data_IF_017130440797
#
_entry.id   IF_017130440797
#
_cell.length_a   1.000
_cell.length_b   1.000
_cell.length_c   1.000
_cell.angle_alpha   90.00
_cell.angle_beta   90.00
_cell.angle_gamma   90.00
#
_symmetry.space_group_name_H-M   'P 1'
#
loop_
_entity.id
_entity.type
_entity.pdbx_description
1 polymer ?
#
# COMPACT_ATOMS: atom_id res chain seq x y z
N UNK A 1 -39.53 16.60 -3.84
CA UNK A 1 -40.02 15.19 -3.83
C UNK A 1 -38.10 15.00 -4.41
N UNK A 2 -37.44 14.51 -3.37
CA UNK A 2 -36.07 13.70 -3.92
C UNK A 2 -36.33 12.66 -4.75
N UNK A 3 -36.16 12.40 -5.67
CA UNK A 3 -36.24 11.19 -6.49
C UNK A 3 -35.09 10.14 -5.21
N UNK A 4 -35.87 9.19 -5.02
CA UNK A 4 -35.37 7.95 -4.74
C UNK A 4 -34.05 7.19 -5.44
N UNK A 5 -33.09 7.19 -5.51
CA UNK A 5 -32.37 6.39 -7.04
C UNK A 5 -33.18 5.20 -7.02
N UNK A 6 -33.86 4.64 -8.15
CA UNK A 6 -34.46 3.42 -8.44
C UNK A 6 -33.14 2.32 -7.36
N UNK A 7 -32.87 1.66 -6.33
CA UNK A 7 -32.42 0.25 -6.01
C UNK A 7 -32.94 -0.68 -7.22
N UNK A 8 -31.89 -1.41 -7.69
CA UNK A 8 -32.06 -2.16 -8.43
C UNK A 8 -32.46 -3.45 -7.66
N UNK A 9 -34.08 -4.05 -7.66
CA UNK A 9 -34.69 -4.86 -7.11
C UNK A 9 -33.18 -6.15 -7.10
N UNK A 10 -33.03 -6.76 -6.13
CA UNK A 10 -32.39 -7.69 -5.96
C UNK A 10 -32.92 -9.08 -6.10
N UNK A 11 -32.24 -9.52 -7.41
CA UNK A 11 -32.85 -10.86 -8.18
C UNK A 11 -32.60 -11.96 -7.35
N UNK A 12 -31.94 -11.94 -6.01
CA UNK A 12 -31.62 -13.49 -5.61
C UNK A 12 -32.45 -13.01 -3.85
N UNK A 13 -32.63 -13.98 -3.36
CA UNK A 13 -33.43 -13.89 -1.87
C UNK A 13 -32.04 -13.07 -1.14
N UNK A 14 -32.36 -12.38 0.07
CA UNK A 14 -31.40 -11.86 1.10
C UNK A 14 -30.37 -13.08 1.42
N UNK A 15 -29.09 -12.81 2.04
CA UNK A 15 -27.86 -13.42 1.66
C UNK A 15 -28.62 -13.38 3.29
N UNK A 16 -27.95 -14.91 3.83
CA UNK A 16 -27.89 -15.34 5.41
C UNK A 16 -26.56 -15.29 5.90
N UNK A 17 -25.77 -14.72 5.13
CA UNK A 17 -24.21 -14.22 6.03
C UNK A 17 -24.33 -13.65 7.09
N UNK A 18 -23.90 -13.40 8.14
CA UNK A 18 -23.52 -12.44 9.21
C UNK A 18 -23.40 -11.25 8.97
N UNK A 19 -22.49 -10.65 7.64
CA UNK A 19 -22.69 -9.15 6.85
C UNK A 19 -23.40 -9.35 5.55
N UNK A 20 -24.56 -9.92 5.47
CA UNK A 20 -25.56 -9.52 4.45
C UNK A 20 -25.72 -8.12 4.10
N UNK A 21 -25.58 -7.20 4.93
CA UNK A 21 -26.16 -5.60 4.89
C UNK A 21 -24.79 -5.16 3.95
N UNK A 22 -22.92 -6.16 4.12
CA UNK A 22 -21.80 -5.64 3.96
C UNK A 22 -21.84 -6.64 2.16
N UNK A 23 -22.28 -7.91 1.92
CA UNK A 23 -22.72 -8.14 0.53
C UNK A 23 -23.47 -7.67 -0.20
N UNK A 24 -24.90 -7.38 0.43
CA UNK A 24 -25.74 -6.28 -0.57
C UNK A 24 -24.84 -5.53 -0.94
N UNK A 25 -24.22 -4.35 -0.51
CA UNK A 25 -23.54 -3.06 -0.76
C UNK A 25 -22.42 -3.74 -1.79
N UNK A 26 -21.68 -4.56 -1.31
CA UNK A 26 -20.97 -5.13 -2.87
C UNK A 26 -21.37 -5.93 -4.06
N UNK A 27 -22.59 -6.42 -3.85
CA UNK A 27 -23.61 -6.70 -5.08
C UNK A 27 -24.21 -5.40 -5.63
N UNK A 28 -24.40 -4.54 -5.04
CA UNK A 28 -24.61 -3.22 -5.37
C UNK A 28 -23.25 -2.65 -5.77
N UNK A 29 -22.21 -2.57 -6.23
CA UNK A 29 -21.01 -2.32 -6.74
C UNK A 29 -20.32 -1.18 -5.83
N UNK A 30 -20.96 -1.43 -4.31
CA UNK A 30 -20.32 -0.34 -3.47
C UNK A 30 -19.22 -0.92 -2.72
N UNK A 31 -18.84 -0.20 -1.57
CA UNK A 31 -17.61 -0.63 -0.80
C UNK A 31 -18.41 -1.62 0.31
N UNK A 32 -17.20 -2.20 1.25
CA UNK A 32 -17.53 -2.96 2.66
C UNK A 32 -18.26 -1.49 3.43
N UNK A 33 -17.23 -0.79 3.18
CA UNK A 33 -17.74 1.04 4.62
C UNK A 33 -19.60 1.20 3.78
N UNK A 34 -20.09 1.93 4.67
CA UNK A 34 -21.77 2.68 4.53
C UNK A 34 -21.26 3.79 3.67
N UNK A 35 -21.96 4.41 2.42
CA UNK A 35 -21.76 5.16 1.69
C UNK A 35 -22.80 6.53 2.51
N UNK A 36 -21.95 7.47 2.64
CA UNK A 36 -22.12 8.48 4.04
C UNK A 36 -21.24 9.77 3.47
N UNK A 37 -21.51 11.26 3.32
CA UNK A 37 -20.77 12.32 3.34
C UNK A 37 -19.47 12.42 4.18
N UNK A 38 -19.46 12.11 5.30
CA UNK A 38 -18.63 11.77 6.76
C UNK A 38 -17.76 10.40 6.04
N UNK A 39 -18.21 9.48 5.51
CA UNK A 39 -16.78 8.30 5.23
C UNK A 39 -16.52 8.67 4.18
N UNK A 40 -16.85 9.67 3.57
CA UNK A 40 -16.34 9.99 1.74
C UNK A 40 -15.10 10.64 2.18
N UNK A 41 -15.39 12.30 3.06
CA UNK A 41 -14.46 13.04 3.29
C UNK A 41 -13.55 12.15 4.23
N UNK A 42 -13.59 11.68 4.91
CA UNK A 42 -12.44 11.13 5.49
C UNK A 42 -12.05 9.86 5.10
N UNK A 43 -12.21 9.57 3.86
CA UNK A 43 -11.44 8.40 2.66
C UNK A 43 -10.17 9.15 1.94
N UNK A 44 -11.44 9.77 1.36
CA UNK A 44 -10.36 11.21 0.43
C UNK A 44 -9.60 11.68 1.11
N UNK A 45 -9.57 12.56 2.07
CA UNK A 45 -8.74 13.51 2.94
C UNK A 45 -7.38 12.38 3.21
N UNK A 46 -7.95 11.06 3.99
CA UNK A 46 -6.74 10.31 4.37
C UNK A 46 -5.84 10.08 2.87
N UNK A 47 -6.67 9.61 1.64
CA UNK A 47 -5.53 9.38 0.53
C UNK A 47 -4.95 10.56 0.02
N UNK A 48 -5.30 11.57 0.26
CA UNK A 48 -4.20 12.56 -0.09
C UNK A 48 -3.25 13.17 1.13
N UNK A 49 -3.71 12.63 2.73
CA UNK A 49 -2.57 12.75 3.42
C UNK A 49 -1.69 11.61 3.10
N UNK A 50 -1.92 10.04 2.85
CA UNK A 50 -1.02 9.26 2.78
C UNK A 50 0.04 9.82 1.29
N UNK A 51 -0.86 9.91 0.20
CA UNK A 51 -0.08 10.24 -0.99
C UNK A 51 1.22 10.81 -0.90
N UNK A 52 1.11 11.97 0.01
CA UNK A 52 2.67 12.96 0.09
C UNK A 52 3.60 12.14 0.71
N UNK A 53 3.54 11.29 1.67
CA UNK A 53 4.54 10.14 2.00
C UNK A 53 5.00 8.87 0.84
N UNK A 54 4.02 8.79 0.41
CA UNK A 54 3.60 7.49 -0.55
C UNK A 54 5.07 8.56 -1.57
N UNK A 55 4.89 9.56 -1.84
CA UNK A 55 5.10 9.93 -3.10
C UNK A 55 7.12 10.01 -2.81
N UNK A 56 7.29 10.05 -1.48
CA UNK A 56 9.06 9.59 -1.04
C UNK A 56 9.11 8.76 -1.25
N UNK A 57 8.23 7.75 -0.39
CA UNK A 57 8.43 5.97 -0.08
C UNK A 57 8.86 5.27 -1.33
N UNK A 58 8.10 5.72 -2.43
CA UNK A 58 8.20 4.90 -3.74
C UNK A 58 9.68 5.17 -4.45
N UNK A 59 10.25 6.49 -4.09
CA UNK A 59 11.42 7.12 -4.66
C UNK A 59 12.15 6.55 -3.74
N UNK A 60 12.14 6.59 -2.47
CA UNK A 60 13.35 5.92 -1.87
C UNK A 60 13.54 4.27 -1.88
N UNK A 61 12.12 3.73 -2.06
CA UNK A 61 12.30 2.32 -2.03
C UNK A 61 12.95 2.09 -3.74
N UNK A 62 12.91 2.80 -4.69
CA UNK A 62 13.60 2.18 -6.04
C UNK A 62 14.95 2.99 -5.69
N UNK A 63 15.10 4.15 -5.39
CA UNK A 63 16.94 4.48 -4.61
C UNK A 63 17.04 3.49 -3.92
N UNK A 64 17.06 3.12 -3.16
CA UNK A 64 17.38 1.64 -2.17
C UNK A 64 18.05 0.62 -3.09
N UNK A 65 17.01 0.07 -3.94
CA UNK A 65 16.95 -1.08 -4.86
C UNK A 65 18.08 -0.95 -5.96
N UNK A 66 17.79 0.27 -6.46
CA UNK A 66 19.03 0.77 -7.57
C UNK A 66 20.11 1.33 -7.53
N UNK A 67 20.33 1.77 -6.56
CA UNK A 67 21.64 2.73 -6.22
C UNK A 67 22.53 2.56 -4.92
N UNK A 68 21.77 2.24 -3.63
CA UNK A 68 22.47 1.74 -2.72
C UNK A 68 22.96 -0.10 -2.73
N UNK A 69 21.75 -0.31 -3.16
CA UNK A 69 22.15 -2.00 -3.61
C UNK A 69 22.95 -2.79 -2.71
N UNK A 70 23.69 -3.19 -2.41
CA UNK A 70 24.56 -3.92 -0.97
C UNK A 70 25.46 -3.54 -0.63
N UNK A 71 25.44 -2.24 -0.58
CA UNK A 71 26.28 -1.21 0.35
C UNK A 71 26.06 -1.92 1.79
N UNK A 72 27.52 -2.42 2.42
CA UNK A 72 27.37 -2.99 3.64
C UNK A 72 27.04 -1.88 4.46
N UNK A 73 27.18 -0.84 4.33
CA UNK A 73 27.51 0.44 5.40
C UNK A 73 26.09 1.68 4.99
N UNK A 74 24.87 0.97 4.62
CA UNK A 74 23.71 1.75 3.65
C UNK A 74 23.73 3.11 5.28
N UNK A 75 24.45 3.80 5.55
CA UNK A 75 24.10 5.09 6.53
C UNK A 75 23.40 6.06 6.15
N UNK A 76 23.37 5.99 4.55
CA UNK A 76 22.60 7.34 4.16
C UNK A 76 21.07 7.00 3.27
N UNK A 77 21.05 5.54 3.45
CA UNK A 77 19.96 4.98 2.42
C UNK A 77 18.59 5.95 2.14
N UNK A 78 18.26 6.40 3.50
CA UNK A 78 17.53 7.54 3.06
C UNK A 78 17.25 8.54 2.53
N UNK A 79 18.78 9.29 2.49
CA UNK A 79 18.91 10.69 1.56
C UNK A 79 18.68 10.85 0.23
N UNK A 80 17.40 10.65 -0.10
CA UNK A 80 17.31 10.82 -1.62
C UNK A 80 17.67 12.05 -2.25
N UNK A 81 18.41 11.59 -3.16
CA UNK A 81 19.30 12.23 -4.30
C UNK A 81 18.27 13.37 -4.93
N UNK A 82 18.81 14.16 -5.50
CA UNK A 82 17.96 15.40 -6.51
C UNK A 82 17.58 14.60 -7.56
N UNK A 83 18.19 13.59 -8.01
CA UNK A 83 17.70 12.74 -9.66
C UNK A 83 16.21 12.06 -9.39
N UNK A 84 16.35 11.35 -8.15
CA UNK A 84 15.37 10.41 -7.43
C UNK A 84 13.80 11.19 -7.18
N UNK A 85 14.10 12.71 -6.71
CA UNK A 85 12.76 13.79 -6.07
C UNK A 85 12.54 14.33 -7.73
N UNK A 86 13.35 14.74 -8.59
CA UNK A 86 13.09 15.00 -9.97
C UNK A 86 12.93 13.74 -10.94
N UNK A 87 12.71 12.79 -10.40
CA UNK A 87 12.52 11.21 -11.36
C UNK A 87 10.74 11.95 -11.60
N UNK A 88 10.87 12.00 -12.57
CA UNK A 88 9.33 11.79 -13.41
C UNK A 88 8.87 10.31 -13.31
N UNK A 89 7.34 10.76 -12.62
CA UNK A 89 6.48 9.40 -12.25
C UNK A 89 6.29 8.93 -13.74
N UNK A 90 6.19 8.04 -13.88
CA UNK A 90 5.27 7.28 -15.06
C UNK A 90 3.84 7.15 -15.52
N UNK A 91 3.37 7.89 -14.29
CA UNK A 91 1.67 8.20 -14.21
C UNK A 91 1.40 9.44 -13.78
N UNK A 92 1.82 10.53 -13.89
CA UNK A 92 1.96 11.63 -13.38
C UNK A 92 2.62 12.52 -14.36
N UNK A 93 1.86 14.21 -14.34
CA UNK A 93 2.44 14.98 -15.67
C UNK A 93 1.73 14.79 -16.90
N UNK A 94 2.70 16.00 -18.05
CA UNK A 94 2.28 15.73 -19.39
C UNK A 94 2.96 14.82 -20.00
N UNK A 95 3.94 14.21 -19.91
CA UNK A 95 5.17 13.36 -20.48
C UNK A 95 4.78 11.80 -20.01
N UNK A 96 3.55 11.70 -19.17
CA UNK A 96 3.22 10.33 -18.35
C UNK A 96 2.86 9.32 -19.78
N UNK A 97 3.55 8.10 -19.31
CA UNK A 97 2.90 6.78 -20.43
C UNK A 97 1.58 6.58 -20.35
N UNK A 98 0.67 6.60 -19.14
CA UNK A 98 -0.45 6.73 -18.77
C UNK A 98 -0.70 7.72 -17.81
N UNK A 99 -1.28 8.56 -17.73
CA UNK A 99 -1.56 9.78 -17.57
C UNK A 99 -2.89 9.70 -16.35
N UNK A 100 -2.09 9.63 -15.00
CA UNK A 100 -3.37 9.13 -14.14
C UNK A 100 -3.78 10.46 -13.58
N UNK A 101 -2.50 11.12 -12.97
CA UNK A 101 -2.89 12.07 -12.16
C UNK A 101 -2.63 13.91 -12.89
N UNK A 102 -3.03 14.49 -12.90
CA UNK A 102 -3.19 15.99 -14.00
C UNK A 102 -2.00 16.66 -13.30
N UNK A 103 -1.57 16.41 -11.90
CA UNK A 103 -0.58 17.26 -11.41
C UNK A 103 1.00 16.97 -12.43
N UNK A 104 1.68 17.52 -11.07
CA UNK A 104 3.57 17.37 -11.37
C UNK A 104 3.48 15.97 -11.61
N UNK A 105 4.92 15.74 -12.58
CA UNK A 105 5.28 14.23 -12.64
C UNK A 105 6.66 14.38 -11.22
N UNK A 106 7.25 15.33 -11.04
CA UNK A 106 8.33 15.50 -10.15
C UNK A 106 7.56 15.24 -8.56
N UNK A 107 8.53 15.68 -7.75
CA UNK A 107 7.85 14.99 -6.43
C UNK A 107 7.08 15.84 -5.74
N UNK A 108 5.98 15.75 -4.92
CA UNK A 108 5.39 16.39 -4.42
C UNK A 108 5.40 18.05 -3.59
N UNK A 109 4.70 19.03 -4.11
CA UNK A 109 5.72 20.74 -3.36
C UNK A 109 5.33 20.03 -2.04
N UNK A 110 4.22 19.64 -1.54
CA UNK A 110 4.16 19.82 -0.07
C UNK A 110 5.38 18.55 0.09
N UNK A 111 5.74 18.06 0.11
CA UNK A 111 7.27 16.87 0.62
C UNK A 111 8.19 17.53 0.23
N UNK A 112 8.17 18.44 -0.87
CA UNK A 112 9.46 19.08 -0.88
C UNK A 112 9.90 20.34 0.11
N UNK A 113 8.40 20.89 0.40
CA UNK A 113 8.33 22.21 1.93
C UNK A 113 8.22 21.58 3.27
N UNK A 114 7.55 20.09 3.36
CA UNK A 114 8.08 19.27 4.60
C UNK A 114 9.45 18.86 4.51
N UNK A 115 10.46 18.74 3.62
CA UNK A 115 11.76 18.08 3.11
C UNK A 115 12.71 19.15 3.82
N UNK A 116 12.45 20.42 3.63
CA UNK A 116 13.30 22.06 3.27
C UNK A 116 12.77 22.15 4.99
N UNK A 117 11.78 22.14 5.42
CA UNK A 117 11.85 22.91 6.76
C UNK A 117 11.56 21.94 8.04
N UNK A 118 10.87 20.94 7.63
CA UNK A 118 10.17 19.76 8.72
C UNK A 118 9.41 19.89 9.12
N UNK A 119 9.04 19.74 10.37
CA UNK A 119 8.16 20.19 11.25
C UNK A 119 8.74 21.92 12.74
N UNK A 120 9.48 21.99 12.58
CA UNK A 120 10.58 22.74 12.69
C UNK A 120 10.59 23.95 12.54
N UNK A 121 12.16 23.83 11.85
CA UNK A 121 12.58 25.38 10.82
C UNK A 121 13.66 24.32 10.04
N UNK A 122 14.17 25.20 9.13
CA UNK A 122 14.70 24.62 8.21
C UNK A 122 16.07 24.31 8.56
N UNK A 123 16.23 23.91 8.50
CA UNK A 123 18.11 22.97 8.59
C UNK A 123 18.60 21.45 7.75
N UNK A 124 19.98 21.75 7.34
CA UNK A 124 20.50 20.70 6.69
C UNK A 124 19.95 19.22 7.16
N UNK A 125 19.68 18.52 5.88
CA UNK A 125 19.33 16.84 6.08
C UNK A 125 19.67 16.35 7.00
N UNK A 126 21.03 15.84 7.01
CA UNK A 126 21.61 15.62 8.29
C UNK A 126 21.10 15.37 9.75
N UNK A 127 20.57 16.99 9.82
CA UNK A 127 19.95 17.24 11.19
C UNK A 127 18.67 17.01 11.36
N UNK A 128 17.30 17.00 10.31
CA UNK A 128 16.53 16.75 10.01
C UNK A 128 16.45 15.15 10.73
N UNK A 129 17.05 14.52 9.96
CA UNK A 129 16.91 12.79 10.05
C UNK A 129 17.66 12.81 11.83
N UNK A 130 18.86 13.41 12.11
CA UNK A 130 19.38 13.05 13.56
C UNK A 130 18.24 13.43 14.70
N UNK A 131 17.16 14.60 14.40
CA UNK A 131 16.31 14.78 15.43
C UNK A 131 14.91 14.35 15.21
N UNK A 132 14.68 13.55 13.53
CA UNK A 132 13.49 12.49 13.69
C UNK A 132 12.41 13.87 13.04
N UNK A 133 13.16 14.41 12.75
CA UNK A 133 12.10 15.69 11.69
C UNK A 133 11.86 15.05 10.61
N UNK A 134 11.48 14.09 10.05
CA UNK A 134 12.23 13.37 8.48
C UNK A 134 10.62 12.43 8.30
N UNK A 135 10.41 12.55 7.05
CA UNK A 135 9.91 11.15 6.38
C UNK A 135 9.77 9.64 7.17
N UNK A 136 9.24 8.97 8.20
CA UNK A 136 9.28 7.80 8.51
C UNK A 136 9.64 6.39 7.63
N UNK A 137 10.62 6.61 6.63
CA UNK A 137 10.62 5.47 5.61
C UNK A 137 10.93 4.22 6.16
N UNK A 138 11.10 3.73 7.67
CA UNK A 138 10.99 2.84 7.98
C UNK A 138 9.49 1.98 7.77
N UNK A 139 8.60 2.74 8.14
CA UNK A 139 7.30 1.90 7.73
C UNK A 139 7.34 0.93 6.73
N UNK A 140 7.70 2.28 5.17
CA UNK A 140 7.73 1.46 3.66
C UNK A 140 8.77 -0.04 3.61
N UNK A 141 9.88 0.02 4.73
CA UNK A 141 10.24 -1.32 4.59
C UNK A 141 10.28 -2.39 5.35
N UNK A 142 9.21 -1.70 6.39
CA UNK A 142 8.15 -2.87 7.02
C UNK A 142 7.58 -3.22 6.46
N UNK A 143 6.93 -2.75 5.21
CA UNK A 143 5.48 -3.06 4.47
C UNK A 143 6.73 -4.16 3.03
N UNK A 144 7.39 -3.65 2.67
CA UNK A 144 8.45 -4.57 2.17
C UNK A 144 8.86 -6.16 2.33
N UNK A 145 9.41 -6.07 3.88
CA UNK A 145 9.94 -6.74 4.79
C UNK A 145 8.62 -7.88 4.89
N UNK A 146 7.43 -7.57 5.21
CA UNK A 146 6.43 -8.03 5.08
C UNK A 146 5.90 -8.86 3.74
N UNK A 147 5.90 -8.18 2.72
CA UNK A 147 6.06 -8.98 1.16
C UNK A 147 6.86 -9.50 1.25
N UNK A 148 8.05 -9.32 1.37
CA UNK A 148 9.34 -10.46 0.97
C UNK A 148 9.07 -11.90 2.02
N UNK A 149 8.35 -12.02 3.16
CA UNK A 149 8.91 -12.49 4.58
C UNK A 149 7.20 -13.94 3.90
N UNK A 150 6.24 -13.19 3.63
CA UNK A 150 4.87 -13.76 3.46
C UNK A 150 5.43 -14.53 2.17
N UNK A 151 5.53 -15.62 2.20
CA UNK A 151 5.83 -16.31 0.80
C UNK A 151 4.30 -16.71 -0.22
N UNK A 152 4.59 -17.03 -1.71
CA UNK A 152 3.39 -17.69 -1.90
C UNK A 152 1.78 -17.35 -1.63
N UNK A 153 1.77 -16.08 -2.41
CA UNK A 153 0.40 -15.25 -2.35
C UNK A 153 0.12 -15.13 -3.57
N UNK A 154 0.56 -15.89 -4.73
CA UNK A 154 -0.04 -15.96 -5.60
C UNK A 154 1.06 -14.99 -6.55
N UNK A 155 0.76 -14.80 -8.04
CA UNK A 155 1.60 -14.05 -9.56
C UNK A 155 2.96 -15.39 -9.60
N UNK A 156 3.89 -14.68 -10.57
CA UNK A 156 5.51 -15.50 -11.13
C UNK A 156 6.36 -14.73 -9.92
N UNK A 157 6.64 -13.96 -9.39
CA UNK A 157 7.38 -13.30 -9.25
C UNK A 157 8.35 -13.72 -7.96
N UNK A 158 7.54 -14.03 -6.81
CA UNK A 158 8.74 -14.99 -5.87
C UNK A 158 8.87 -15.64 -6.34
N UNK A 159 8.47 -16.86 -7.05
CA UNK A 159 8.88 -18.29 -7.69
C UNK A 159 10.20 -17.58 -8.23
N UNK A 160 10.12 -16.83 -9.02
CA UNK A 160 11.43 -16.52 -9.99
C UNK A 160 12.71 -16.19 -8.94
N UNK A 161 12.63 -15.66 -7.84
CA UNK A 161 13.25 -15.59 -6.75
C UNK A 161 14.47 -16.48 -6.65
N UNK A 162 13.98 -17.74 -7.09
CA UNK A 162 14.50 -19.10 -6.92
C UNK A 162 14.94 -20.13 -7.89
N UNK A 163 15.44 -18.78 -8.99
CA UNK A 163 15.68 -19.65 -10.11
C UNK A 163 17.30 -19.57 -10.44
N UNK A 164 17.89 -20.10 -10.99
CA UNK A 164 19.24 -20.69 -11.44
C UNK A 164 19.22 -18.84 -12.18
N UNK A 165 18.54 -18.62 -13.39
CA UNK A 165 18.51 -17.50 -13.98
C UNK A 165 18.53 -16.32 -12.91
N UNK A 166 17.39 -16.30 -11.82
CA UNK A 166 17.71 -14.87 -11.27
C UNK A 166 19.02 -14.74 -10.09
N UNK A 167 19.54 -16.34 -10.22
CA UNK A 167 20.78 -16.10 -9.71
C UNK A 167 22.03 -15.86 -10.29
N UNK A 168 21.81 -16.10 -11.30
CA UNK A 168 22.95 -15.85 -12.31
C UNK A 168 22.93 -14.48 -12.62
N UNK A 169 21.80 -13.73 -12.83
CA UNK A 169 21.80 -12.17 -13.08
C UNK A 169 21.95 -11.27 -11.40
N UNK A 170 21.40 -11.65 -10.13
CA UNK A 170 22.53 -11.39 -9.10
C UNK A 170 23.75 -11.63 -9.22
N UNK A 171 24.23 -12.65 -9.31
CA UNK A 171 25.92 -12.98 -9.20
C UNK A 171 26.46 -11.99 -10.26
N UNK A 172 26.32 -11.86 -11.14
CA UNK A 172 26.74 -10.66 -12.31
C UNK A 172 27.00 -9.33 -11.41
N UNK A 173 25.67 -8.84 -10.93
CA UNK A 173 25.41 -7.49 -10.36
C UNK A 173 26.03 -7.55 -9.27
N UNK A 174 26.39 -8.01 -8.30
CA UNK A 174 27.20 -7.97 -7.67
C UNK A 174 28.69 -8.40 -7.62
N UNK A 175 29.11 -9.16 -8.64
CA UNK A 175 30.69 -9.09 -8.74
C UNK A 175 30.59 -7.76 -9.16
N UNK A 176 30.10 -7.03 -10.32
CA UNK A 176 30.46 -5.48 -10.38
C UNK A 176 30.11 -5.10 -9.05
N UNK A 177 29.52 -4.59 -8.57
CA UNK A 177 28.96 -3.97 -7.85
C UNK A 177 30.56 -3.94 -6.37
N UNK A 178 30.89 -5.13 -6.23
CA UNK A 178 31.92 -5.58 -5.65
C UNK A 178 33.53 -5.53 -6.01
N UNK A 179 33.86 -5.14 -7.56
CA UNK A 179 34.89 -5.61 -8.37
C UNK A 179 35.75 -4.94 -7.54
N UNK A 180 35.92 -3.80 -7.43
CA UNK A 180 37.15 -3.31 -6.20
C UNK A 180 36.69 -3.15 -4.51
N UNK A 181 36.03 -3.99 -4.35
CA UNK A 181 36.04 -4.47 -2.75
C UNK A 181 37.04 -5.63 -2.50
N UNK A 182 37.60 -6.56 -2.81
CA UNK A 182 38.20 -8.11 -2.43
C UNK A 182 37.69 -8.65 -1.49
N UNK A 183 37.92 -7.73 -0.40
CA UNK A 183 37.31 -8.10 1.13
C UNK A 183 35.58 -9.07 0.65
N UNK A 184 34.70 -8.03 0.58
CA UNK A 184 33.40 -8.56 -0.08
C UNK A 184 33.23 -9.54 -1.62
N UNK A 185 34.41 -9.36 -2.34
CA UNK A 185 34.02 -10.52 -3.00
C UNK A 185 34.43 -11.93 -2.45
N UNK A 186 35.47 -11.58 -1.44
CA UNK A 186 36.15 -12.66 -0.58
C UNK A 186 35.01 -13.50 -0.07
N UNK A 187 34.12 -12.44 0.84
CA UNK A 187 33.06 -12.91 1.32
C UNK A 187 31.77 -13.58 0.15
N UNK A 188 31.76 -13.04 -0.28
CA UNK A 188 30.52 -13.47 -1.43
C UNK A 188 30.61 -14.77 -1.71
N UNK A 189 31.92 -15.15 -2.20
CA UNK A 189 32.32 -16.21 -2.42
C UNK A 189 32.22 -17.43 -1.26
N UNK A 190 32.60 -17.07 -0.14
CA UNK A 190 32.38 -18.12 0.63
C UNK A 190 31.04 -18.30 1.54
N UNK A 191 30.48 -16.97 1.11
CA UNK A 191 28.68 -17.35 1.87
C UNK A 191 27.52 -16.59 0.25
N UNK A 192 27.57 -17.33 -0.55
CA UNK A 192 27.37 -16.13 -1.64
C UNK A 192 25.93 -16.51 -1.55
N UNK A 193 25.12 -17.61 -0.57
CA UNK A 193 23.44 -17.20 -0.70
C UNK A 193 22.92 -15.99 0.57
N UNK A 194 23.70 -15.59 1.49
CA UNK A 194 24.14 -14.20 2.29
C UNK A 194 22.80 -13.09 1.18
N UNK A 195 24.31 -13.17 0.31
CA UNK A 195 24.19 -11.47 -0.60
C UNK A 195 23.11 -11.88 -1.45
N UNK A 196 22.61 -13.20 -2.17
CA UNK A 196 21.34 -13.46 -2.92
C UNK A 196 20.15 -13.21 -2.53
N UNK A 197 20.38 -13.67 -0.96
CA UNK A 197 19.14 -13.38 -0.33
C UNK A 197 19.21 -11.89 0.05
N UNK A 198 20.03 -11.18 0.12
CA UNK A 198 20.09 -9.41 0.07
C UNK A 198 19.60 -9.00 -1.00
N UNK A 199 19.78 -9.86 -2.29
CA UNK A 199 19.45 -9.09 -3.67
C UNK A 199 17.94 -9.86 -3.74
N UNK A 200 17.51 -10.46 -3.14
CA UNK A 200 16.14 -11.22 -3.21
C UNK A 200 15.19 -9.64 -2.36
N UNK A 201 15.57 -9.37 -1.16
CA UNK A 201 15.32 -8.53 -0.71
C UNK A 201 14.61 -6.96 -1.29
N UNK A 202 15.96 -6.59 -2.01
CA UNK A 202 16.51 -5.43 -2.98
C UNK A 202 15.18 -5.80 -4.14
N UNK A 203 15.18 -7.02 -4.69
CA UNK A 203 14.19 -7.07 -5.81
C UNK A 203 12.38 -6.67 -5.01
N UNK A 204 12.34 -6.89 -3.78
CA UNK A 204 11.02 -6.66 -3.13
C UNK A 204 11.17 -4.76 -3.00
N UNK A 205 11.85 -4.60 -2.55
CA UNK A 205 12.19 -2.86 -2.07
C UNK A 205 11.66 -2.29 -4.17
N UNK A 206 12.02 -2.59 -5.53
CA UNK A 206 11.64 -2.68 -6.18
C UNK A 206 10.39 -2.77 -6.73
N UNK A 207 10.10 -3.69 -6.28
CA UNK A 207 8.65 -4.09 -6.71
C UNK A 207 7.47 -3.22 -5.91
N UNK A 208 7.60 -3.03 -4.48
CA UNK A 208 7.11 -1.95 -3.41
C UNK A 208 7.00 -0.68 -4.00
N UNK A 209 8.48 -0.24 -4.35
CA UNK A 209 8.41 1.02 -5.02
C UNK A 209 7.90 1.36 -6.33
N UNK A 210 7.52 0.23 -7.35
CA UNK A 210 6.92 0.39 -8.30
C UNK A 210 5.28 -0.03 -8.35
N UNK A 211 4.86 -0.73 -7.02
CA UNK A 211 3.89 -0.36 -6.64
C UNK A 211 3.14 0.83 -6.47
N UNK A 212 3.95 1.66 -5.54
CA UNK A 212 3.56 2.73 -4.56
C UNK A 212 3.62 4.08 -5.83
N UNK A 213 4.96 3.99 -6.94
CA UNK A 213 4.69 5.02 -7.88
C UNK A 213 3.69 4.51 -8.97
N UNK A 214 2.57 3.86 -8.79
CA UNK A 214 1.36 4.07 -9.24
C UNK A 214 -0.20 4.79 -8.80
N UNK A 215 0.27 4.37 -7.19
CA UNK A 215 -0.78 4.51 -6.29
C UNK A 215 -0.68 5.82 -5.44
N UNK A 216 0.51 6.46 -5.61
CA UNK A 216 0.77 8.33 -5.70
C UNK A 216 -0.21 8.40 -6.13
N UNK A 217 0.12 8.93 -7.43
CA UNK A 217 -0.92 9.65 -8.71
C UNK A 217 -2.44 9.59 -8.73
N UNK A 218 -2.85 7.92 -8.01
CA UNK A 218 -4.10 7.30 -8.35
C UNK A 218 -4.83 8.38 -7.07
N UNK A 219 -3.96 8.57 -5.61
CA UNK A 219 -4.40 8.94 -4.76
C UNK A 219 -4.67 10.86 -4.68
N UNK A 220 -3.96 10.83 -5.33
CA UNK A 220 -3.40 12.67 -5.77
C UNK A 220 -4.92 12.92 -6.62
N UNK A 221 -4.78 12.26 -7.31
CA UNK A 221 -6.38 12.61 -9.20
C UNK A 221 -7.71 12.48 -7.88
N UNK A 222 -7.54 11.37 -7.35
CA UNK A 222 -9.27 11.67 -6.09
C UNK A 222 -9.09 12.41 -5.39
N UNK A 223 -8.58 12.92 -4.77
CA UNK A 223 -8.08 14.20 -3.71
C UNK A 223 -8.73 15.55 -5.14
N UNK A 224 -8.27 15.93 -6.00
CA UNK A 224 -8.36 16.50 -6.72
C UNK A 224 -9.78 16.57 -7.53
N UNK A 225 -10.20 15.38 -8.04
CA UNK A 225 -11.91 15.11 -8.19
C UNK A 225 -12.63 15.18 -7.45
N UNK A 226 -12.33 15.06 -5.82
CA UNK A 226 -13.30 15.64 -5.13
C UNK A 226 -13.13 17.06 -4.57
N UNK A 227 -11.95 17.37 -4.51
CA UNK A 227 -12.12 19.17 -4.53
C UNK A 227 -12.70 19.99 -5.79
N UNK A 228 -12.52 19.25 -7.00
CA UNK A 228 -13.56 19.86 -7.70
C UNK A 228 -15.58 19.31 -7.91
N UNK A 229 -15.50 18.23 -7.12
CA UNK A 229 -16.94 17.84 -6.89
C UNK A 229 -16.95 17.05 -7.62
N UNK A 230 -16.62 16.23 -8.30
CA UNK A 230 -16.75 14.86 -9.51
C UNK A 230 -16.94 13.70 -8.80
N UNK A 231 -16.10 13.65 -7.62
CA UNK A 231 -16.35 12.26 -6.59
C UNK A 231 -17.51 12.75 -5.56
N UNK A 232 -19.05 12.03 -6.05
CA UNK A 232 -19.71 12.61 -4.55
C UNK A 232 -20.23 11.40 -3.83
N UNK A 233 -19.59 10.47 -4.30
CA UNK A 233 -20.15 9.18 -2.96
C UNK A 233 -19.03 8.00 -2.63
N UNK A 234 -19.13 7.38 -1.95
CA UNK A 234 -18.42 6.21 -1.70
C UNK A 234 -17.77 5.32 -3.01
N UNK A 235 -19.35 4.75 -3.44
CA UNK A 235 -19.16 4.48 -5.14
C UNK A 235 -18.53 5.07 -6.08
N UNK A 236 -18.54 5.93 -6.42
CA UNK A 236 -17.65 7.30 -7.45
C UNK A 236 -16.32 7.00 -7.10
N UNK A 237 -15.82 6.96 -5.64
CA UNK A 237 -14.37 6.86 -5.51
C UNK A 237 -14.27 5.23 -6.09
N UNK A 238 -14.54 4.27 -5.12
CA UNK A 238 -14.77 2.76 -5.51
C UNK A 238 -13.98 2.65 -7.39
N UNK A 239 -15.55 3.09 -8.18
CA UNK A 239 -15.20 3.29 -9.18
C UNK A 239 -14.11 3.41 -10.37
N UNK A 240 -13.43 4.63 -9.89
CA UNK A 240 -12.34 5.19 -9.79
C UNK A 240 -11.21 4.29 -9.54
N UNK A 241 -11.21 3.54 -8.25
CA UNK A 241 -10.01 2.58 -7.84
C UNK A 241 -10.09 1.62 -9.04
N UNK A 242 -11.38 0.95 -9.23
CA UNK A 242 -11.27 0.04 -10.10
C UNK A 242 -11.00 0.31 -11.37
N UNK A 243 -11.11 1.37 -11.99
CA UNK A 243 -10.85 1.88 -13.34
C UNK A 243 -9.59 2.26 -13.22
N UNK A 244 -8.81 2.46 -12.26
CA UNK A 244 -7.69 2.60 -11.86
C UNK A 244 -6.43 1.41 -11.90
N UNK A 245 -7.49 0.70 -11.19
CA UNK A 245 -6.40 -0.99 -11.13
C UNK A 245 -6.44 -1.51 -13.17
N UNK A 246 -7.25 -1.27 -13.28
CA UNK A 246 -7.50 -2.26 -14.71
C UNK A 246 -6.44 -1.53 -15.34
N UNK A 247 -6.56 -0.12 -15.70
CA UNK A 247 -5.68 0.90 -16.93
C UNK A 247 -4.13 0.58 -16.32
N UNK A 248 -3.78 0.16 -15.08
CA UNK A 248 -2.26 -0.36 -14.79
C UNK A 248 -2.13 -1.60 -14.57
N UNK A 249 -3.01 -2.50 -15.11
CA UNK A 249 -2.90 -3.87 -14.21
C UNK A 249 -1.66 -4.86 -15.17
N UNK A 250 -1.16 -3.89 -16.36
CA UNK A 250 -0.33 -4.77 -17.41
C UNK A 250 1.04 -4.26 -17.36
N UNK A 251 0.85 -2.74 -16.36
CA UNK A 251 1.99 -2.42 -16.15
C UNK A 251 3.66 -3.38 -15.80
N UNK A 252 4.75 -2.77 -16.37
CA UNK A 252 6.17 -4.06 -15.81
C UNK A 252 6.33 -4.07 -14.22
N UNK A 253 6.73 -5.12 -14.21
CA UNK A 253 7.12 -5.03 -12.53
C UNK A 253 8.68 -5.50 -13.11
N UNK A 254 9.84 -5.20 -12.80
CA UNK A 254 11.23 -5.37 -12.86
C UNK A 254 12.46 -5.12 -11.65
N UNK A 255 13.46 -5.36 -11.82
CA UNK A 255 14.48 -4.80 -10.72
C UNK A 255 15.80 -4.61 -11.79
N UNK A 256 16.11 -3.47 -11.68
CA UNK A 256 17.39 -2.80 -12.57
C UNK A 256 17.88 -2.49 -11.67
N UNK A 257 19.67 -2.92 -11.32
CA UNK A 257 20.59 -2.35 -10.53
C UNK A 257 21.37 -1.07 -11.55
N UNK A 258 21.60 0.25 -10.80
CA UNK A 258 22.84 0.49 -11.76
C UNK A 258 24.14 0.92 -11.03
N UNK A 259 25.06 0.12 -11.67
CA UNK A 259 26.60 0.18 -10.83
C UNK A 259 27.81 0.91 -11.43
N UNK A 260 28.05 2.05 -11.39
CA UNK A 260 28.44 3.15 -11.88
C UNK A 260 28.68 3.13 -13.58
N UNK A 261 27.54 3.86 -13.71
CA UNK A 261 26.83 4.10 -14.78
C UNK A 261 26.11 2.74 -15.62
N UNK A 262 26.54 2.02 -15.12
CA UNK A 262 26.41 0.44 -16.00
C UNK A 262 24.92 -0.17 -15.76
N UNK A 263 23.49 -0.29 -16.50
CA UNK A 263 22.56 -0.97 -16.16
C UNK A 263 22.41 -2.86 -16.31
N UNK A 264 22.29 -3.44 -14.72
CA UNK A 264 22.31 -4.67 -14.88
C UNK A 264 20.75 -4.70 -14.46
N UNK A 265 20.36 -5.98 -15.57
CA UNK A 265 18.64 -6.61 -15.15
C UNK A 265 18.78 -7.54 -14.29
N UNK A 266 18.52 -7.22 -13.02
CA UNK A 266 18.35 -8.56 -11.85
C UNK A 266 16.69 -9.11 -12.58
N UNK A 267 16.12 -8.50 -12.76
CA UNK A 267 14.56 -8.78 -13.11
C UNK A 267 14.59 -7.93 -14.67
N UNK A 268 14.74 -8.56 -15.96
CA UNK A 268 14.50 -8.45 -17.04
C UNK A 268 12.59 -7.70 -17.12
N UNK A 269 12.39 -6.78 -17.68
CA UNK A 269 10.71 -6.45 -18.37
C UNK A 269 10.54 -7.60 -19.18
N UNK A 270 11.32 -8.19 -19.93
CA UNK A 270 11.13 -9.66 -20.47
C UNK A 270 10.38 -10.76 -20.02
N UNK A 271 10.35 -10.63 -18.93
CA UNK A 271 9.85 -11.84 -17.81
C UNK A 271 8.17 -11.46 -17.88
N UNK A 272 7.61 -10.30 -18.05
CA UNK A 272 6.41 -10.27 -18.56
C UNK A 272 5.50 -10.05 -17.28
N UNK A 273 6.17 -9.67 -16.09
CA UNK A 273 5.77 -9.98 -14.58
C UNK A 273 4.78 -7.94 -14.87
N UNK A 274 3.52 -8.51 -14.00
CA UNK A 274 2.65 -7.33 -14.25
C UNK A 274 2.38 -6.82 -13.15
N UNK A 275 1.70 -5.40 -13.24
CA UNK A 275 2.10 -4.66 -11.62
C UNK A 275 0.13 -5.32 -10.79
N UNK A 276 -0.92 -5.81 -11.54
CA UNK A 276 -1.62 -6.59 -11.24
C UNK A 276 -1.15 -7.76 -10.11
N UNK A 277 -0.44 -8.91 -10.74
CA UNK A 277 -0.56 -10.04 -10.15
C UNK A 277 0.78 -10.31 -9.35
N UNK A 278 1.95 -9.62 -9.33
CA UNK A 278 3.19 -9.45 -9.04
C UNK A 278 3.83 -8.81 -7.89
N UNK A 279 2.69 -7.67 -7.57
CA UNK A 279 2.65 -6.03 -6.93
C UNK A 279 1.31 -5.55 -5.85
N UNK A 280 0.27 -5.92 -6.71
CA UNK A 280 -0.74 -5.58 -6.01
C UNK A 280 -1.58 -6.35 -5.50
N UNK A 281 -1.97 -7.76 -5.81
CA UNK A 281 -2.52 -8.88 -5.13
C UNK A 281 -1.77 -9.17 -4.01
N UNK A 282 -0.56 -9.22 -3.86
CA UNK A 282 0.32 -10.16 -2.73
C UNK A 282 0.79 -9.04 -2.01
N UNK A 283 0.55 -7.24 -2.33
CA UNK A 283 0.70 -6.49 -1.21
C UNK A 283 -0.25 -5.98 -0.06
N UNK A 284 -1.51 -5.85 -1.07
CA UNK A 284 -3.06 -6.40 -0.38
C UNK A 284 -3.19 -7.85 0.86
N UNK A 285 -2.69 -8.98 0.26
CA UNK A 285 -2.56 -9.84 0.96
C UNK A 285 -1.22 -9.63 1.91
N UNK A 286 -0.22 -9.32 2.04
CA UNK A 286 0.71 -9.16 2.96
C UNK A 286 0.72 -8.25 3.75
N UNK A 287 0.00 -6.67 3.29
CA UNK A 287 0.06 -5.37 4.28
C UNK A 287 -1.62 -5.70 4.65
N UNK A 288 -2.24 -5.61 3.82
CA UNK A 288 -3.45 -5.24 4.67
C UNK A 288 -4.41 -6.65 5.64
N UNK A 289 -3.97 -7.62 5.23
CA UNK A 289 -4.45 -8.98 5.77
C UNK A 289 -3.48 -9.46 6.99
N UNK A 290 -2.59 -9.76 6.50
CA UNK A 290 -1.46 -10.84 7.58
C UNK A 290 -0.51 -9.91 8.38
N UNK A 291 0.55 -8.82 7.20
CA UNK A 291 1.36 -7.85 8.40
C UNK A 291 2.56 -8.88 9.40
N UNK A 292 3.45 -8.27 9.54
CA UNK A 292 4.27 -9.23 10.98
C UNK A 292 3.44 -8.90 11.93
N UNK A 293 2.97 -9.79 12.69
CA UNK A 293 2.83 -9.49 14.50
C UNK A 293 3.49 -8.20 15.06
N UNK A 294 2.40 -7.33 15.92
CA UNK A 294 3.06 -6.02 16.26
C UNK A 294 3.29 -6.62 18.06
N UNK A 295 4.68 -6.48 18.05
CA UNK A 295 5.52 -6.70 19.33
C UNK A 295 4.85 -6.29 20.46
N UNK A 296 4.17 -5.34 20.32
CA UNK A 296 3.43 -4.53 21.27
C UNK A 296 2.01 -5.05 21.63
N UNK A 297 1.13 -5.45 20.70
CA UNK A 297 0.13 -6.38 21.27
C UNK A 297 0.37 -8.11 21.23
N UNK A 298 0.82 -8.50 20.69
CA UNK A 298 1.18 -10.22 20.92
C UNK A 298 2.23 -10.81 21.42
N UNK A 299 2.59 -11.80 21.58
CA UNK A 299 3.57 -12.72 22.71
C UNK A 299 4.00 -13.08 21.58
N UNK A 300 5.36 -13.07 21.39
CA UNK A 300 5.62 -14.25 20.59
C UNK A 300 6.52 -15.65 21.16
N UNK A 301 6.00 -15.27 22.42
CA UNK A 301 6.42 -16.98 22.90
C UNK A 301 5.27 -18.39 22.27
N UNK A 302 6.58 -18.57 21.58
CA UNK A 302 5.69 -20.29 21.32
C UNK A 302 5.29 -20.91 22.17
N UNK A 303 5.29 -21.03 23.75
CA UNK A 303 4.31 -21.85 24.34
C UNK A 303 2.84 -21.14 24.30
N UNK A 304 2.62 -19.52 24.61
CA UNK A 304 1.75 -18.83 24.50
C UNK A 304 0.51 -19.17 23.28
N UNK A 305 0.97 -19.31 21.90
CA UNK A 305 0.30 -19.51 21.05
C UNK A 305 -0.45 -18.61 20.61
N UNK A 306 0.15 -17.21 21.15
CA UNK A 306 -0.73 -15.99 20.59
C UNK A 306 -0.02 -15.65 18.70
N UNK A 307 0.57 -16.00 18.43
CA UNK A 307 1.20 -15.74 17.37
C UNK A 307 0.61 -17.23 16.17
N UNK A 308 -0.29 -17.51 14.99
CA UNK A 308 0.11 -18.53 14.37
C UNK A 308 1.42 -19.24 14.10
N UNK A 309 1.05 -20.38 13.56
CA UNK A 309 2.04 -21.26 13.19
C UNK A 309 2.38 -21.12 11.75
N UNK A 310 1.30 -21.06 11.02
CA UNK A 310 1.19 -20.70 9.88
C UNK A 310 0.63 -19.17 9.25
N UNK A 311 1.65 -18.38 8.17
CA UNK A 311 1.38 -17.48 7.67
C UNK A 311 0.22 -16.97 7.24
N UNK A 312 -0.57 -18.13 6.54
CA UNK A 312 -1.91 -17.57 5.61
C UNK A 312 -2.82 -17.24 7.10
N UNK A 313 -2.47 -17.58 8.49
CA UNK A 313 -3.75 -16.94 9.37
C UNK A 313 -3.40 -16.10 9.83
N UNK A 314 -2.47 -15.27 9.72
CA UNK A 314 -1.93 -13.96 9.97
C UNK A 314 -2.92 -13.19 9.85
N UNK A 315 -3.32 -12.20 10.52
CA UNK A 315 -4.37 -11.14 10.72
C UNK A 315 -4.17 -10.15 11.85
N UNK A 316 -3.02 -9.76 11.35
CA UNK A 316 -1.71 -8.25 12.00
C UNK A 316 -2.26 -6.91 10.69
N UNK A 317 -2.84 -7.12 10.07
CA UNK A 317 -2.20 -5.90 8.59
C UNK A 317 -3.67 -4.77 8.84
N UNK A 318 -4.17 -3.76 8.45
CA UNK A 318 -4.63 -2.55 8.87
C UNK A 318 -5.75 -3.11 8.82
N UNK A 319 -6.30 -3.87 8.45
CA UNK A 319 -7.86 -4.56 8.52
C UNK A 319 -8.09 -5.29 9.87
N UNK A 320 -7.21 -5.70 10.63
CA UNK A 320 -7.46 -6.03 11.62
C UNK A 320 -7.04 -5.52 12.64
N UNK A 321 -5.82 -4.52 12.34
CA UNK A 321 -5.24 -3.57 13.77
C UNK A 321 -6.01 -3.20 14.48
N UNK A 322 -5.04 -3.20 15.50
CA UNK A 322 -5.76 -2.30 16.71
C UNK A 322 -5.66 -0.93 16.71
N UNK A 323 -5.70 -0.04 16.56
CA UNK A 323 -5.58 1.65 16.41
C UNK A 323 -5.51 2.50 17.26
N UNK A 324 -6.40 2.19 18.22
CA UNK A 324 -6.18 2.54 19.59
C UNK A 324 -4.99 3.07 19.91
N UNK A 325 -3.99 1.94 20.57
CA UNK A 325 -2.37 2.29 21.04
C UNK A 325 -1.30 2.65 19.88
N UNK A 326 -1.84 3.21 18.69
CA UNK A 326 -1.49 3.90 17.93
C UNK A 326 -0.41 5.25 18.82
N UNK A 327 0.85 5.50 18.53
CA UNK A 327 1.68 6.99 19.46
C UNK A 327 2.66 5.85 20.60
N UNK A 328 1.86 4.57 20.90
CA UNK A 328 2.48 3.84 21.77
C UNK A 328 3.90 3.08 21.34
N UNK A 329 4.45 2.51 22.00
CA UNK A 329 5.79 1.92 22.22
C UNK A 329 5.45 0.50 21.59
N UNK A 330 6.08 0.09 20.70
CA UNK A 330 5.67 -1.23 20.00
C UNK A 330 4.95 -1.45 18.78
N UNK A 331 4.51 -0.60 18.49
CA UNK A 331 3.22 -0.08 17.45
C UNK A 331 3.61 0.29 15.95
N UNK A 332 4.10 -0.75 15.10
CA UNK A 332 4.38 0.09 13.66
C UNK A 332 3.64 0.96 12.63
N UNK A 333 2.45 0.95 13.23
CA UNK A 333 1.74 2.12 12.27
C UNK A 333 1.72 3.36 12.75
N UNK A 334 2.19 3.16 13.96
CA UNK A 334 2.16 4.88 13.88
C UNK A 334 3.17 5.74 13.34
N UNK A 335 4.19 4.79 13.06
CA UNK A 335 4.92 5.67 11.66
C UNK A 335 5.15 6.50 10.50
N UNK A 336 3.48 5.60 9.80
CA UNK A 336 2.76 6.19 8.71
C UNK A 336 1.78 7.15 9.43
N UNK A 337 1.36 6.81 10.54
CA UNK A 337 0.01 8.07 11.25
C UNK A 337 0.47 9.49 11.59
N UNK A 338 2.12 9.41 11.93
CA UNK A 338 2.58 10.55 11.97
C UNK A 338 2.97 11.13 10.71
N UNK A 339 3.68 10.41 9.93
CA UNK A 339 3.34 11.09 8.44
C UNK A 339 2.52 11.53 7.65
N UNK A 340 1.67 10.86 7.75
CA UNK A 340 0.82 11.63 7.61
C UNK A 340 -0.47 12.76 8.02
N UNK A 341 0.35 12.73 9.31
CA UNK A 341 -0.52 14.11 10.01
C UNK A 341 0.15 15.18 9.57
N UNK A 342 1.30 15.78 9.42
CA UNK A 342 2.13 16.41 8.36
C UNK A 342 0.98 17.33 7.18
N UNK A 343 0.49 16.11 6.73
CA UNK A 343 -0.40 16.35 5.13
C UNK A 343 -1.88 16.11 5.40
N UNK A 344 -2.29 16.33 5.97
CA UNK A 344 -3.66 16.07 6.95
C UNK A 344 -4.48 17.56 6.07
N UNK A 345 -5.35 17.27 5.09
CA UNK A 345 -5.85 18.23 4.33
C UNK A 345 -6.58 19.22 5.58
N UNK A 346 -6.82 20.95 5.51
CA UNK A 346 -7.67 21.43 6.56
C UNK A 346 -8.98 20.87 6.71
N UNK A 347 -9.84 20.52 6.14
CA UNK A 347 -11.26 20.12 6.58
C UNK A 347 -11.30 18.78 7.34
N UNK A 348 -10.06 17.73 7.41
CA UNK A 348 -9.91 17.02 8.22
C UNK A 348 -9.19 17.26 9.73
N UNK A 349 -8.80 18.56 9.47
CA UNK A 349 -8.06 19.04 10.74
C UNK A 349 -9.39 19.76 11.72
N UNK A 350 -10.22 20.54 10.80
CA UNK A 350 -11.63 21.24 11.33
C UNK A 350 -12.29 19.74 11.75
N UNK A 351 -12.28 18.79 11.60
CA UNK A 351 -13.39 17.79 11.80
C UNK A 351 -12.70 16.58 12.91
N UNK A 352 -11.34 16.23 13.19
CA UNK A 352 -10.85 16.05 13.98
C UNK A 352 -10.66 16.58 15.40
N UNK A 353 -11.05 18.25 15.59
CA UNK A 353 -10.75 19.34 16.38
C UNK A 353 -12.17 19.36 17.12
N UNK A 354 -13.03 18.62 16.46
CA UNK A 354 -14.48 18.69 16.89
C UNK A 354 -14.95 17.51 17.55
N UNK A 355 -14.14 16.47 17.66
CA UNK A 355 -14.30 15.05 18.03
C UNK A 355 -13.74 14.39 19.11
N UNK A 356 -14.02 13.36 20.39
CA UNK A 356 -13.21 12.78 21.17
C UNK A 356 -12.51 13.80 21.57
N UNK A 357 -10.76 13.89 21.80
CA UNK A 357 -10.02 14.85 22.44
C UNK A 357 -9.66 15.53 21.51
N UNK A 358 -10.42 15.82 20.59
CA UNK A 358 -9.38 17.36 19.47
C UNK A 358 -8.14 17.01 19.09
N UNK A 359 -7.36 18.07 19.32
CA UNK A 359 -6.12 17.49 18.85
C UNK A 359 -5.19 16.55 19.50
N UNK A 360 -5.30 16.65 20.70
CA UNK A 360 -4.87 15.23 21.55
C UNK A 360 -4.29 14.03 21.15
N UNK A 361 -6.00 13.58 20.55
CA UNK A 361 -5.81 12.36 20.16
C UNK A 361 -5.95 11.95 18.00
N UNK A 362 -5.57 12.96 17.36
CA UNK A 362 -5.39 12.99 16.31
C UNK A 362 -5.03 11.70 15.45
N UNK A 363 -3.79 11.35 15.98
CA UNK A 363 -3.47 10.16 15.48
C UNK A 363 -4.41 9.03 15.64
N UNK A 364 -4.80 8.59 16.39
CA UNK A 364 -6.00 7.38 17.15
C UNK A 364 -7.19 7.96 15.80
N UNK A 365 -7.59 8.95 15.69
CA UNK A 365 -8.49 9.18 15.03
C UNK A 365 -8.31 9.56 13.52
N UNK A 366 -7.22 9.79 13.07
CA UNK A 366 -6.22 9.89 11.81
C UNK A 366 -6.66 7.91 11.42
N UNK A 367 -6.02 7.33 12.72
CA UNK A 367 -5.71 5.79 12.49
C UNK A 367 -7.05 5.21 11.81
N UNK A 368 -7.95 5.16 12.62
CA UNK A 368 -9.70 4.82 12.36
C UNK A 368 -10.17 5.35 10.42
N UNK A 369 -9.62 6.60 10.79
CA UNK A 369 -10.42 7.13 9.20
C UNK A 369 -9.03 6.61 8.27
N UNK A 370 -7.80 5.93 8.41
CA UNK A 370 -7.05 5.28 7.63
C UNK A 370 -7.73 4.12 7.21
N UNK A 371 -7.60 3.20 8.63
CA UNK A 371 -8.36 2.10 8.35
C UNK A 371 -9.86 1.91 7.59
N UNK A 372 -10.63 2.60 7.90
CA UNK A 372 -11.65 2.80 6.43
C UNK A 372 -11.18 2.69 5.23
N UNK A 373 -10.30 3.74 5.30
CA UNK A 373 -9.43 4.34 4.02
C UNK A 373 -9.47 2.75 3.11
N UNK A 374 -8.52 1.94 3.81
CA UNK A 374 -8.31 0.50 3.59
C UNK A 374 -9.19 -0.41 3.40
N UNK A 375 -10.31 -0.42 3.89
CA UNK A 375 -11.77 -0.75 3.50
C UNK A 375 -11.88 -0.70 2.17
N UNK A 376 -11.91 0.85 1.79
CA UNK A 376 -12.54 1.44 0.69
C UNK A 376 -11.45 0.38 -0.44
N UNK A 377 -10.14 0.79 -0.33
CA UNK A 377 -9.28 0.15 -1.16
C UNK A 377 -9.35 -1.24 -1.32
N UNK A 378 -9.49 -1.97 -0.30
CA UNK A 378 -9.72 -3.81 -0.12
C UNK A 378 -10.92 -4.01 -1.08
N UNK A 379 -11.96 -3.31 -0.60
CA UNK A 379 -13.44 -3.39 -1.76
C UNK A 379 -13.13 -3.15 -3.01
N UNK A 380 -12.25 -1.96 -3.46
CA UNK A 380 -11.78 -2.10 -4.91
C UNK A 380 -11.18 -3.25 -5.66
N UNK A 381 -10.28 -3.59 -4.74
CA UNK A 381 -9.35 -4.78 -4.86
C UNK A 381 -10.66 -5.72 -5.01
N UNK A 382 -11.36 -6.40 -4.40
CA UNK A 382 -12.67 -7.66 -4.25
C UNK A 382 -13.57 -6.73 -5.96
N UNK A 383 -14.03 -5.96 -6.23
CA UNK A 383 -14.65 -5.50 -6.93
C UNK A 383 -13.62 -5.76 -8.30
N UNK A 384 -12.67 -5.25 -8.53
CA UNK A 384 -11.65 -6.11 -9.41
C UNK A 384 -11.25 -7.29 -9.68
N UNK A 385 -11.26 -7.56 -8.85
CA UNK A 385 -11.04 -9.15 -9.00
C UNK A 385 -12.37 -9.89 -9.35
N UNK A 386 -13.46 -9.83 -8.97
CA UNK A 386 -14.64 -10.16 -9.46
C UNK A 386 -15.09 -9.92 -10.76
N UNK A 387 -14.78 -8.92 -11.66
CA UNK A 387 -14.97 -8.29 -12.82
C UNK A 387 -13.63 -9.09 -13.59
N UNK A 388 -12.63 -9.37 -13.24
CA UNK A 388 -11.54 -9.64 -13.69
C UNK A 388 -12.28 -11.53 -13.75
N UNK A 389 -12.31 -11.91 -13.15
CA UNK A 389 -12.52 -13.78 -12.70
C UNK A 389 -14.18 -14.21 -12.87
N UNK A 390 -15.47 -12.90 -12.97
CA UNK A 390 -16.13 -13.94 -12.57
C UNK A 390 -17.40 -12.78 -13.65
N UNK A 391 -18.52 -12.55 -13.25
CA UNK A 391 -19.44 -12.07 -13.89
C UNK A 391 -19.98 -10.39 -13.59
N UNK A 392 -20.42 -9.29 -14.48
CA UNK A 392 -20.92 -8.11 -14.31
C UNK A 392 -21.86 -8.12 -12.96
N UNK A 393 -22.43 -7.06 -12.31
CA UNK A 393 -23.28 -6.76 -11.65
C UNK A 393 -24.74 -7.27 -11.45
N UNK A 394 -24.70 -6.71 -13.36
CA UNK A 394 -26.16 -6.25 -13.86
C UNK A 394 -26.57 -7.51 -14.48
N UNK A 395 -25.74 -9.04 -14.66
CA UNK A 395 -26.01 -10.01 -15.66
C UNK A 395 -27.45 -10.15 -15.27
N UNK A 396 -28.15 -10.91 -16.37
CA UNK A 396 -29.71 -11.37 -16.48
C UNK A 396 -29.62 -13.09 -15.59
N UNK A 397 -28.46 -13.62 -15.71
CA UNK A 397 -28.44 -14.73 -14.96
C UNK A 397 -28.76 -15.06 -14.11
N UNK A 398 -29.35 -15.62 -12.85
CA UNK A 398 -29.28 -15.62 -11.54
C UNK A 398 -28.35 -16.44 -11.13
N UNK A 399 -28.05 -17.39 -11.83
CA UNK A 399 -26.85 -18.24 -11.61
C UNK A 399 -25.40 -17.57 -11.35
N UNK A 400 -25.25 -16.71 -12.21
CA UNK A 400 -24.24 -15.80 -12.30
C UNK A 400 -24.04 -14.96 -11.35
N UNK A 401 -25.47 -14.10 -11.16
CA UNK A 401 -25.43 -13.73 -9.91
C UNK A 401 -24.87 -14.08 -8.51
N UNK A 402 -25.57 -15.57 -7.93
CA UNK A 402 -24.98 -16.22 -7.66
C UNK A 402 -24.01 -16.76 -7.30
N UNK A 403 -23.06 -16.98 -8.52
CA UNK A 403 -21.76 -17.07 -8.41
C UNK A 403 -20.92 -15.72 -8.09
N UNK A 404 -21.42 -14.43 -8.26
CA UNK A 404 -20.31 -13.69 -7.49
C UNK A 404 -20.94 -13.32 -6.07
N UNK A 405 -22.23 -14.09 -5.70
CA UNK A 405 -22.41 -13.85 -4.05
C UNK A 405 -21.37 -14.78 -3.24
N UNK A 406 -21.41 -16.17 -3.68
CA UNK A 406 -20.88 -16.80 -3.28
C UNK A 406 -19.17 -16.52 -3.42
N UNK A 407 -18.48 -15.93 -4.04
CA UNK A 407 -17.16 -15.14 -4.54
C UNK A 407 -16.99 -14.14 -3.07
N UNK A 408 -18.23 -13.08 -3.32
CA UNK A 408 -18.00 -12.16 -2.10
C UNK A 408 -18.91 -12.57 -0.28
N UNK A 409 -19.20 -13.83 -0.59
CA UNK A 409 -19.28 -14.37 0.71
C UNK A 409 -18.27 -15.11 1.35
N UNK A 410 -16.89 -15.88 0.21
CA UNK A 410 -15.87 -16.48 0.05
C UNK A 410 -14.55 -15.49 0.83
N UNK A 411 -15.02 -14.04 0.16
CA UNK A 411 -14.03 -13.07 0.60
C UNK A 411 -14.18 -12.34 1.85
N UNK A 412 -15.55 -12.08 2.60
CA UNK A 412 -15.65 -11.47 3.83
C UNK A 412 -16.14 -12.56 4.40
N UNK A 413 -15.97 -13.74 4.73
CA UNK A 413 -15.65 -15.14 5.47
C UNK A 413 -14.32 -14.74 6.28
N UNK A 414 -13.71 -14.32 5.70
CA UNK A 414 -11.76 -13.64 6.55
C UNK A 414 -12.30 -13.29 7.22
N UNK A 415 -13.33 -11.76 7.01
CA UNK A 415 -13.72 -11.01 8.47
C UNK A 415 -14.20 -11.61 9.58
N UNK A 416 -15.02 -13.06 9.45
CA UNK A 416 -15.57 -13.66 10.47
C UNK A 416 -14.90 -13.40 11.96
N UNK A 417 -13.78 -13.44 11.72
CA UNK A 417 -12.49 -13.42 12.41
C UNK A 417 -12.94 -12.47 13.95
N UNK A 418 -13.12 -12.59 15.21
CA UNK A 418 -13.23 -11.52 16.08
C UNK A 418 -12.19 -10.71 16.33
N UNK A 419 -10.99 -10.75 15.56
CA UNK A 419 -10.14 -9.38 15.60
C UNK A 419 -10.17 -9.12 14.09
N UNK A 420 -11.18 -9.00 13.42
CA UNK A 420 -11.28 -7.85 12.06
C UNK A 420 -12.15 -6.77 12.49
N UNK A 421 -11.96 -5.68 11.89
CA UNK A 421 -12.32 -4.44 12.32
C UNK A 421 -14.13 -4.36 11.37
N UNK A 422 -14.31 -4.79 10.77
CA UNK A 422 -15.42 -5.04 9.90
C UNK A 422 -16.41 -4.47 10.44
N UNK A 423 -16.58 -5.37 11.91
CA UNK A 423 -18.12 -4.80 12.15
C UNK A 423 -17.70 -3.35 12.72
N UNK A 424 -16.72 -2.97 13.37
CA UNK A 424 -16.37 -2.01 14.32
C UNK A 424 -16.42 -0.51 12.91
N UNK A 425 -15.97 -0.77 11.55
CA UNK A 425 -16.13 0.40 10.87
C UNK A 425 -17.28 0.89 9.98
N UNK A 426 -18.53 0.15 10.64
CA UNK A 426 -20.06 -0.10 10.24
C UNK A 426 -20.37 0.92 10.94
N UNK A 427 -19.94 1.53 11.83
CA UNK A 427 -20.64 2.82 12.79
C UNK A 427 -19.79 3.79 12.51
N UNK A 428 -20.65 5.18 12.75
CA UNK A 428 -19.74 6.67 12.86
C UNK A 428 -19.00 6.66 14.13
N UNK A 429 -19.91 5.72 15.19
CA UNK A 429 -19.01 5.72 16.73
C UNK A 429 -17.66 5.13 16.72
N UNK A 430 -17.23 4.23 16.22
CA UNK A 430 -15.77 4.20 15.78
C UNK A 430 -14.99 5.34 15.36
N UNK A 431 -14.72 6.09 16.87
CA UNK A 431 -13.58 6.81 16.50
C UNK A 431 -12.68 7.26 17.47
#
# INVERSE_FOLDING_TARGET
MVQTPIKPETKLPPSNHEFAQVIHRLEAGGAMLPDTPENLMQIIGLYKAYAVPMDFYWRDLLYIAERVFLDPFPFFKYFLPKEYLDLHNHYAGDDADLRIWRGQATAHPELLAFMEKGETFKMPKLFHHLWHDRINMEFAEACMQAMFWHRGMGGKFDPYLDTEEYRANADKAIKAYFKYNPVMLGLYKLFPDMFIEQVKQLSYYSNLGLFWEVMAPVFFEMSDRYDEGNIKSVPDAMNFLVNGIFAIAGRPIYHHVYIRGEMYEIIPKSKGFMWLYEAALPYVEAVFYRTAPFRGTKSYNAQAKQVPEDQKDFHYGILYADVFPVGTAGIPPTLLMQDMLHFLPPYLVDYYSKHCRGEDDMLIQLGISFQRSMYCVTSAVIQALRTALLYPLDDPNPKHLQANRAFFEAQIDRFKRPEARLRDIQSQDYR
#
